data_IF_983150221023
#
_entry.id   IF_983150221023
#
_cell.length_a   1.000
_cell.length_b   1.000
_cell.length_c   1.000
_cell.angle_alpha   90.00
_cell.angle_beta   90.00
_cell.angle_gamma   90.00
#
_symmetry.space_group_name_H-M   'P 1'
#
loop_
_entity.id
_entity.type
_entity.pdbx_description
1 polymer ?
#
# COMPACT_ATOMS: atom_id res chain seq x y z
N UNK A 1 -24.47 0.57 32.54
CA UNK A 1 -25.62 0.64 30.87
C UNK A 1 -26.15 -0.61 31.03
N UNK A 2 -27.02 -1.20 30.77
CA UNK A 2 -27.75 -2.44 30.28
C UNK A 2 -27.22 -2.80 28.80
N UNK A 3 -26.62 -3.75 28.32
CA UNK A 3 -26.58 -3.93 27.06
C UNK A 3 -27.89 -4.02 26.34
N UNK A 4 -28.34 -3.81 24.99
CA UNK A 4 -29.28 -3.93 24.57
C UNK A 4 -29.63 -5.38 24.00
N UNK A 5 -30.68 -6.03 24.39
CA UNK A 5 -31.10 -7.44 23.98
C UNK A 5 -31.46 -7.60 22.38
N UNK A 6 -31.02 -8.72 21.94
CA UNK A 6 -30.51 -9.28 20.43
C UNK A 6 -31.78 -8.85 19.77
N UNK A 7 -31.31 -8.06 18.89
CA UNK A 7 -32.62 -8.19 17.50
C UNK A 7 -32.30 -9.40 16.47
N UNK A 8 -32.58 -9.54 15.88
CA UNK A 8 -31.94 -9.92 14.49
C UNK A 8 -30.89 -9.49 14.16
N UNK A 9 -30.06 -10.02 13.25
CA UNK A 9 -28.94 -9.45 12.28
C UNK A 9 -29.71 -8.27 11.38
N UNK A 10 -30.36 -7.42 11.88
CA UNK A 10 -30.74 -6.41 10.42
C UNK A 10 -29.19 -5.02 10.08
N UNK A 11 -29.16 -5.20 8.80
CA UNK A 11 -28.63 -5.20 8.47
C UNK A 11 -27.54 -3.86 8.70
N UNK A 12 -26.55 -3.46 9.86
CA UNK A 12 -25.76 -2.68 9.25
C UNK A 12 -25.75 -2.52 7.53
N UNK A 13 -25.49 -1.06 7.60
CA UNK A 13 -25.46 -0.76 5.89
C UNK A 13 -24.23 -1.16 5.59
N UNK A 14 -23.90 -1.98 4.65
CA UNK A 14 -23.21 -2.60 3.63
C UNK A 14 -21.77 -1.83 4.48
N UNK A 15 -20.66 -2.50 5.02
CA UNK A 15 -19.92 -1.86 6.10
C UNK A 15 -18.80 -1.66 4.86
N UNK A 16 -18.35 -0.28 4.16
CA UNK A 16 -17.98 -0.16 2.91
C UNK A 16 -16.40 -0.73 3.72
N UNK A 17 -15.26 -2.23 3.69
CA UNK A 17 -14.87 -2.30 3.85
C UNK A 17 -13.53 -2.12 3.44
N UNK A 18 -12.65 -2.07 3.53
CA UNK A 18 -11.20 -1.60 2.46
C UNK A 18 -10.96 -2.86 1.35
N UNK A 19 -10.80 -2.40 0.36
CA UNK A 19 -11.24 -3.82 -1.04
C UNK A 19 -9.92 -4.71 -0.20
N UNK A 20 -8.57 -4.43 0.46
CA UNK A 20 -7.36 -5.30 0.79
C UNK A 20 -8.00 -6.52 2.10
N UNK A 21 -9.82 -6.03 2.69
CA UNK A 21 -10.05 -7.31 3.40
C UNK A 21 -11.05 -7.48 3.67
N UNK A 22 -11.03 -8.98 3.15
CA UNK A 22 -12.38 -10.06 2.55
C UNK A 22 -12.69 -10.41 4.28
N UNK A 23 -14.20 -10.28 4.33
CA UNK A 23 -14.23 -10.41 5.80
C UNK A 23 -15.02 -11.58 5.46
N UNK A 24 -15.07 -12.48 6.06
CA UNK A 24 -15.72 -14.02 6.15
C UNK A 24 -17.11 -14.15 7.08
N UNK A 25 -16.79 -13.78 8.13
CA UNK A 25 -18.44 -13.63 9.17
C UNK A 25 -17.67 -12.28 10.14
N UNK A 26 -19.12 -11.97 10.88
CA UNK A 26 -19.29 -10.75 11.90
C UNK A 26 -18.72 -11.94 12.90
N UNK A 27 -17.97 -11.19 14.25
CA UNK A 27 -17.68 -12.17 15.06
C UNK A 27 -18.87 -12.04 16.04
N UNK A 28 -19.43 -13.29 16.74
CA UNK A 28 -20.20 -13.32 17.94
C UNK A 28 -20.54 -12.11 18.91
N UNK A 29 -20.97 -11.08 19.33
CA UNK A 29 -21.35 -11.32 20.80
C UNK A 29 -20.91 -11.70 22.01
N UNK A 30 -20.50 -13.52 21.59
CA UNK A 30 -19.94 -14.22 22.96
C UNK A 30 -18.65 -14.92 22.72
N UNK A 31 -18.05 -14.50 21.73
CA UNK A 31 -17.23 -15.24 21.15
C UNK A 31 -15.66 -13.75 22.31
N UNK A 32 -14.49 -14.54 22.77
CA UNK A 32 -13.77 -14.06 23.39
C UNK A 32 -13.08 -12.83 22.44
N UNK A 33 -13.30 -12.82 21.23
CA UNK A 33 -12.33 -12.13 20.52
C UNK A 33 -13.08 -10.94 19.85
N UNK A 34 -14.35 -10.44 20.71
CA UNK A 34 -15.00 -9.44 20.37
C UNK A 34 -14.72 -8.59 21.64
N UNK A 35 -14.63 -7.22 20.69
CA UNK A 35 -14.56 -6.11 21.93
C UNK A 35 -15.34 -5.15 21.62
N UNK A 36 -16.08 -4.70 22.87
CA UNK A 36 -17.21 -4.46 23.12
C UNK A 36 -16.81 -2.96 22.91
N UNK A 37 -18.19 -2.15 21.87
CA UNK A 37 -18.19 -1.00 21.70
C UNK A 37 -17.51 -0.61 19.92
N UNK A 38 -17.40 -2.42 19.90
CA UNK A 38 -16.99 -2.20 18.62
C UNK A 38 -17.36 -3.64 17.61
N UNK A 39 -17.41 -3.04 15.78
CA UNK A 39 -17.96 -4.51 15.04
C UNK A 39 -16.67 -4.84 14.78
N UNK A 40 -16.27 -6.59 15.65
CA UNK A 40 -15.40 -7.47 15.04
C UNK A 40 -16.10 -8.13 14.21
N UNK A 41 -14.75 -8.35 13.24
CA UNK A 41 -15.09 -9.09 11.88
C UNK A 41 -14.01 -10.20 12.15
N UNK A 42 -14.02 -11.53 11.50
CA UNK A 42 -12.92 -12.13 10.89
C UNK A 42 -12.92 -12.19 9.51
N UNK A 43 -11.73 -11.98 9.05
CA UNK A 43 -11.34 -12.10 7.45
C UNK A 43 -9.53 -12.35 7.51
N UNK A 44 -10.01 -12.19 5.98
CA UNK A 44 -8.36 -12.07 5.75
C UNK A 44 -7.96 -10.59 4.95
N UNK A 45 -6.91 -10.20 5.03
CA UNK A 45 -6.41 -9.01 5.06
C UNK A 45 -5.26 -9.32 3.84
N UNK A 46 -5.41 -8.77 2.46
CA UNK A 46 -4.63 -8.96 1.65
C UNK A 46 -4.11 -7.79 1.35
N UNK A 47 -2.68 -7.31 1.63
CA UNK A 47 -2.14 -6.32 0.94
C UNK A 47 -0.77 -6.10 0.94
N UNK A 48 -0.16 -5.29 0.44
CA UNK A 48 0.90 -5.01 -0.85
C UNK A 48 1.68 -4.06 0.32
N UNK A 49 2.57 -4.49 1.16
CA UNK A 49 3.39 -3.52 1.43
C UNK A 49 4.62 -2.61 0.32
N UNK A 50 4.77 -1.32 -0.05
CA UNK A 50 5.59 -1.66 -1.10
C UNK A 50 5.99 0.37 -0.17
N UNK A 51 7.61 0.46 -0.88
CA UNK A 51 8.11 1.84 -0.35
C UNK A 51 8.99 2.18 -1.32
N UNK A 52 9.35 3.32 -1.79
CA UNK A 52 9.82 3.94 -2.61
C UNK A 52 9.05 4.53 -3.66
N UNK A 53 9.81 4.86 -4.86
CA UNK A 53 9.43 5.87 -6.02
C UNK A 53 7.98 4.98 -6.60
N UNK A 54 8.03 4.21 -7.41
CA UNK A 54 7.16 3.13 -7.50
C UNK A 54 5.94 2.60 -6.63
N UNK A 55 6.23 2.63 -5.26
CA UNK A 55 4.80 3.01 -4.58
C UNK A 55 4.26 3.95 -4.29
N UNK A 56 4.78 5.36 -4.60
CA UNK A 56 4.46 6.41 -4.66
C UNK A 56 3.52 6.46 -5.90
N UNK A 57 4.00 6.17 -7.32
CA UNK A 57 3.36 6.34 -8.53
C UNK A 57 2.04 5.39 -8.38
N UNK A 58 2.41 4.14 -7.41
CA UNK A 58 1.16 3.25 -7.69
C UNK A 58 0.12 3.70 -6.56
N UNK A 59 0.29 4.42 -5.68
CA UNK A 59 -0.15 5.32 -3.99
C UNK A 59 -1.38 5.96 -4.81
N UNK A 60 -0.34 7.45 -5.58
CA UNK A 60 -1.26 8.61 -6.27
C UNK A 60 -2.38 7.89 -7.44
N UNK A 61 -2.23 7.10 -8.17
CA UNK A 61 -2.54 6.17 -9.47
C UNK A 61 -3.76 5.39 -8.57
N UNK A 62 -3.97 4.94 -7.80
CA UNK A 62 -4.86 4.41 -7.35
C UNK A 62 -5.82 5.18 -6.27
N UNK A 63 -5.50 6.59 -5.91
CA UNK A 63 -5.75 7.81 -5.27
C UNK A 63 -6.67 8.41 -6.00
N UNK A 64 -6.11 8.91 -7.18
CA UNK A 64 -7.20 9.58 -8.41
C UNK A 64 -8.10 8.55 -9.06
N UNK A 65 -7.66 7.23 -9.25
CA UNK A 65 -8.69 6.75 -9.84
C UNK A 65 -10.13 6.17 -8.88
N UNK A 66 -9.62 6.39 -7.54
CA UNK A 66 -11.18 6.56 -6.60
C UNK A 66 -11.26 7.52 -6.10
N UNK A 67 -11.01 8.41 -6.51
CA UNK A 67 -11.89 9.95 -6.34
C UNK A 67 -12.39 10.36 -8.02
N UNK A 68 -11.66 9.78 -9.05
CA UNK A 68 -12.41 9.75 -10.41
C UNK A 68 -12.74 8.58 -11.01
N UNK A 69 -13.24 7.67 -10.48
CA UNK A 69 -13.61 6.17 -11.40
C UNK A 69 -13.71 6.61 -13.36
N UNK A 70 -14.30 7.59 -13.41
CA UNK A 70 -15.09 7.69 -14.40
C UNK A 70 -14.18 8.26 -15.54
N UNK A 71 -12.55 8.75 -15.14
CA UNK A 71 -11.52 9.00 -15.98
C UNK A 71 -10.63 7.46 -16.29
N UNK A 72 -11.24 6.16 -15.78
CA UNK A 72 -10.51 5.27 -15.76
C UNK A 72 -10.86 3.64 -16.15
N UNK A 73 -12.23 3.97 -17.50
CA UNK A 73 -12.92 3.02 -17.94
C UNK A 73 -12.33 2.44 -18.69
N UNK A 74 -11.13 2.80 -19.15
CA UNK A 74 -10.40 2.11 -21.00
C UNK A 74 -9.06 2.00 -20.08
N UNK A 75 -8.50 0.30 -20.49
CA UNK A 75 -7.12 0.04 -20.47
C UNK A 75 -5.81 0.75 -20.28
N UNK A 76 -6.21 1.48 -22.07
CA UNK A 76 -4.92 2.34 -22.43
C UNK A 76 -4.84 3.37 -22.04
N UNK A 77 -6.27 4.23 -21.65
CA UNK A 77 -6.00 5.53 -20.61
C UNK A 77 -4.99 5.08 -19.22
N UNK A 78 -5.34 3.99 -18.37
CA UNK A 78 -5.07 3.23 -17.38
C UNK A 78 -3.44 3.33 -17.45
N UNK A 79 -3.31 2.67 -18.22
CA UNK A 79 -1.84 2.56 -18.73
C UNK A 79 -1.20 3.71 -18.87
N UNK A 80 -1.37 4.38 -19.93
CA UNK A 80 -0.96 5.67 -19.92
C UNK A 80 -1.08 7.04 -18.84
N UNK A 81 -2.25 6.75 -17.91
CA UNK A 81 -2.12 7.64 -17.10
C UNK A 81 -1.18 7.15 -16.07
N UNK A 82 -0.54 5.89 -15.59
CA UNK A 82 0.32 5.28 -15.15
C UNK A 82 2.17 5.68 -15.66
N UNK A 83 1.87 5.48 -16.76
CA UNK A 83 2.98 5.99 -17.50
C UNK A 83 3.77 7.30 -16.88
N UNK A 84 2.71 8.53 -17.32
CA UNK A 84 2.15 10.09 -17.05
C UNK A 84 2.96 9.93 -15.79
N UNK A 85 2.17 9.29 -15.09
CA UNK A 85 2.72 9.67 -13.58
C UNK A 85 4.22 9.14 -12.68
N UNK A 86 4.57 7.96 -13.84
CA UNK A 86 6.14 7.37 -13.87
C UNK A 86 6.94 8.49 -14.28
N UNK A 87 6.40 9.15 -15.73
CA UNK A 87 7.48 10.46 -15.87
C UNK A 87 7.65 11.19 -15.04
N UNK A 88 6.72 11.85 -14.33
CA UNK A 88 7.17 13.19 -13.37
C UNK A 88 7.88 12.36 -12.12
N UNK A 89 7.59 11.55 -11.75
CA UNK A 89 8.70 11.34 -10.51
C UNK A 89 9.99 11.38 -11.03
N UNK A 90 10.21 11.35 -12.80
CA UNK A 90 11.78 10.98 -12.77
C UNK A 90 12.34 9.86 -13.20
N UNK A 91 11.62 8.87 -12.99
CA UNK A 91 11.81 7.35 -13.10
C UNK A 91 12.23 7.24 -14.62
N UNK A 92 11.76 7.31 -15.63
CA UNK A 92 12.44 7.52 -16.76
C UNK A 92 13.32 8.32 -17.65
N UNK A 93 13.61 9.33 -16.69
CA UNK A 93 14.38 10.20 -16.86
C UNK A 93 15.31 10.52 -16.15
N UNK A 94 16.23 9.87 -14.88
CA UNK A 94 16.59 9.99 -13.74
C UNK A 94 18.25 10.03 -14.03
N UNK A 95 18.35 9.97 -15.01
CA UNK A 95 19.87 9.79 -15.66
C UNK A 95 20.04 11.14 -16.37
N UNK A 96 18.68 12.03 -16.69
CA UNK A 96 19.14 13.54 -17.09
C UNK A 96 18.61 14.59 -16.33
N UNK A 97 18.08 14.39 -15.32
CA UNK A 97 17.18 15.09 -14.15
C UNK A 97 18.47 15.18 -12.71
N UNK A 98 18.81 13.88 -12.45
CA UNK A 98 19.62 13.44 -11.33
C UNK A 98 21.20 14.16 -11.49
N UNK A 99 21.67 14.84 -10.59
CA UNK A 99 22.86 14.93 -10.40
C UNK A 99 23.60 13.72 -10.10
N UNK A 100 25.01 13.06 -10.90
CA UNK A 100 26.05 12.35 -10.14
C UNK A 100 26.04 12.59 -8.52
N UNK A 101 26.02 14.08 -8.09
CA UNK A 101 26.10 14.62 -6.56
C UNK A 101 24.86 13.90 -6.04
N UNK A 102 24.13 13.39 -6.08
CA UNK A 102 23.00 12.71 -5.37
C UNK A 102 23.20 11.27 -5.81
N UNK A 103 24.08 10.65 -6.69
CA UNK A 103 23.98 9.43 -6.76
C UNK A 103 24.61 8.58 -5.18
N UNK A 104 23.66 7.11 -4.96
CA UNK A 104 23.49 6.59 -3.64
C UNK A 104 25.56 6.29 -2.72
N UNK A 105 26.28 5.84 -4.11
CA UNK A 105 27.53 5.49 -3.66
C UNK A 105 28.31 6.71 -3.37
N UNK A 106 27.90 8.37 -3.37
CA UNK A 106 28.27 9.80 -2.65
C UNK A 106 27.67 10.09 -1.35
N UNK A 107 26.46 9.39 -0.92
CA UNK A 107 25.31 9.68 -0.12
C UNK A 107 25.36 8.95 0.99
N UNK A 108 25.97 7.42 1.29
CA UNK A 108 25.67 6.32 1.70
C UNK A 108 26.86 5.12 1.52
N UNK A 109 27.49 4.71 2.66
CA UNK A 109 28.29 3.55 2.35
C UNK A 109 27.48 2.19 2.68
N UNK A 110 27.17 1.53 1.43
CA UNK A 110 26.14 0.46 1.62
C UNK A 110 27.15 -0.48 2.06
N UNK A 111 26.52 -1.49 3.19
CA UNK A 111 27.36 -2.39 3.45
C UNK A 111 26.01 -3.67 3.36
N UNK A 112 26.61 -5.24 2.76
CA UNK A 112 26.00 -6.15 2.98
C UNK A 112 26.26 -7.34 3.94
N UNK A 113 25.36 -7.93 4.77
CA UNK A 113 25.61 -8.40 5.48
C UNK A 113 25.73 -10.56 4.62
N UNK A 114 26.94 -10.83 4.82
CA UNK A 114 26.92 -12.25 4.53
C UNK A 114 27.05 -13.32 5.30
N UNK A 115 26.29 -14.55 5.11
CA UNK A 115 26.50 -15.34 6.15
C UNK A 115 27.38 -15.13 7.38
N UNK A 116 26.90 -15.34 8.62
CA UNK A 116 27.66 -15.11 10.02
C UNK A 116 27.94 -14.05 10.69
N UNK A 117 27.27 -12.78 10.38
CA UNK A 117 27.94 -11.60 11.15
C UNK A 117 28.40 -10.33 10.46
N UNK A 118 29.31 -10.99 8.86
CA UNK A 118 30.49 -10.19 8.46
C UNK A 118 29.75 -9.38 7.25
N UNK A 119 29.82 -8.00 7.68
CA UNK A 119 29.48 -6.93 7.15
C UNK A 119 30.46 -6.85 6.17
N UNK A 120 30.22 -6.52 4.62
CA UNK A 120 31.30 -6.02 3.67
C UNK A 120 30.70 -5.21 3.21
N UNK A 121 31.59 -3.84 3.23
CA UNK A 121 31.14 -3.02 2.12
C UNK A 121 31.00 -2.99 0.11
N UNK A 122 30.09 -2.81 -0.19
CA UNK A 122 29.38 -2.97 -1.67
C UNK A 122 29.70 -1.58 -2.24
N UNK A 123 30.76 -2.12 -2.71
CA UNK A 123 31.25 -1.28 -3.93
C UNK A 123 30.27 -0.97 -5.14
N UNK A 124 30.01 0.75 -4.76
CA UNK A 124 28.95 1.29 -6.19
C UNK A 124 29.80 1.56 -6.84
N UNK A 125 29.38 1.79 -8.13
CA UNK A 125 30.15 2.78 -9.03
C UNK A 125 29.52 4.03 -8.70
N UNK A 126 30.54 5.18 -9.34
CA UNK A 126 29.79 6.53 -9.05
C UNK A 126 29.42 7.04 -9.99
N UNK A 127 28.89 6.59 -11.44
CA UNK A 127 28.08 7.16 -12.65
C UNK A 127 26.91 7.58 -12.26
#
# INVERSE_FOLDING_TARGET
MRALKGGPCDPIAPLELPHSLHKFQRVSSGDELNMEGYDTFRGGFWNYFSMGMDAQISYAFHSERKLHPEKFKNQLVNQSTYAKLGCTQGWFCASLFHPSSKNIAQLAKVKIMKKHGQWQELHLPHR
#
